data_IF_960386262155
#
_entry.id   IF_960386262155
#
_cell.length_a   1.000
_cell.length_b   1.000
_cell.length_c   1.000
_cell.angle_alpha   90.00
_cell.angle_beta   90.00
_cell.angle_gamma   90.00
#
_symmetry.space_group_name_H-M   'P 1'
#
loop_
_entity.id
_entity.type
_entity.pdbx_description
1 polymer ?
#
# COMPACT_ATOMS: atom_id res chain seq x y z
N UNK A 1 -10.93 33.36 -52.95
CA UNK A 1 -10.71 34.22 -51.96
C UNK A 1 -10.09 33.29 -50.62
N UNK A 2 -9.11 33.25 -50.09
CA UNK A 2 -8.27 32.48 -48.91
C UNK A 2 -8.41 33.68 -48.05
N UNK A 3 -10.06 33.15 -47.09
CA UNK A 3 -9.54 34.06 -45.40
C UNK A 3 -8.75 33.79 -44.55
N UNK A 4 -8.48 34.68 -44.56
CA UNK A 4 -6.87 34.51 -43.31
C UNK A 4 -7.65 33.71 -42.15
N UNK A 5 -6.91 32.94 -41.46
CA UNK A 5 -6.83 32.58 -39.86
C UNK A 5 -6.97 33.66 -39.32
N UNK A 6 -8.27 33.52 -38.22
CA UNK A 6 -8.20 35.05 -37.01
C UNK A 6 -6.72 35.24 -36.27
N UNK A 7 -6.13 36.42 -36.36
CA UNK A 7 -5.61 36.06 -35.35
C UNK A 7 -5.31 36.03 -34.09
N UNK A 8 -4.77 35.15 -33.70
CA UNK A 8 -4.76 35.03 -31.95
C UNK A 8 -4.67 36.09 -30.77
N UNK A 9 -5.80 36.83 -30.12
CA UNK A 9 -5.20 38.20 -29.36
C UNK A 9 -4.31 37.90 -28.30
N UNK A 10 -3.58 38.46 -27.56
CA UNK A 10 -2.99 37.87 -26.41
C UNK A 10 -3.56 37.18 -25.47
N UNK A 11 -4.59 37.70 -24.77
CA UNK A 11 -5.76 36.85 -23.92
C UNK A 11 -5.46 35.58 -24.26
N UNK A 12 -5.48 35.29 -25.50
CA UNK A 12 -5.76 33.80 -26.19
C UNK A 12 -4.79 32.93 -25.77
N UNK A 13 -3.72 33.78 -26.16
CA UNK A 13 -2.11 33.15 -26.06
C UNK A 13 -1.72 33.02 -24.47
N UNK A 14 -2.01 33.61 -23.95
CA UNK A 14 -1.66 33.93 -22.58
C UNK A 14 -2.74 32.51 -22.03
N UNK A 15 -3.74 32.34 -22.23
CA UNK A 15 -4.53 30.84 -21.52
C UNK A 15 -4.13 29.84 -21.74
N UNK A 16 -3.83 29.86 -23.48
CA UNK A 16 -3.26 28.63 -24.43
C UNK A 16 -1.92 27.90 -23.42
N UNK A 17 -1.22 29.10 -22.71
CA UNK A 17 0.18 28.51 -21.72
C UNK A 17 -0.37 28.05 -20.47
N UNK A 18 -1.35 29.04 -20.05
CA UNK A 18 -1.04 28.86 -18.54
C UNK A 18 -2.05 26.91 -18.66
N UNK A 19 -3.12 26.39 -19.53
CA UNK A 19 -3.72 25.68 -19.21
C UNK A 19 -2.89 24.27 -18.69
N UNK A 20 -1.82 23.96 -19.59
CA UNK A 20 -1.19 23.29 -19.67
C UNK A 20 -0.55 23.32 -18.52
N UNK A 21 0.25 24.28 -18.03
CA UNK A 21 1.04 24.46 -16.89
C UNK A 21 -0.13 24.34 -15.81
N UNK A 22 -1.13 24.38 -15.45
CA UNK A 22 -2.45 24.15 -14.37
C UNK A 22 -2.43 22.80 -14.61
N UNK A 23 -2.78 22.11 -15.73
CA UNK A 23 -2.90 20.56 -16.00
C UNK A 23 -1.89 19.83 -14.98
N UNK A 24 -0.38 20.36 -15.75
CA UNK A 24 0.44 19.77 -14.81
C UNK A 24 1.00 19.79 -13.84
N UNK A 25 0.80 20.61 -13.01
CA UNK A 25 0.52 21.31 -11.73
C UNK A 25 -0.13 19.95 -10.62
N UNK A 26 -1.19 19.80 -11.21
CA UNK A 26 -1.97 19.13 -10.31
C UNK A 26 -1.54 17.80 -10.69
N UNK A 27 -1.70 17.27 -12.03
CA UNK A 27 -0.77 15.76 -12.53
C UNK A 27 0.37 15.79 -11.42
N UNK A 28 1.61 16.63 -11.11
CA UNK A 28 2.33 16.04 -10.30
C UNK A 28 1.87 16.40 -8.50
N UNK A 29 0.79 17.33 -8.29
CA UNK A 29 0.44 17.03 -6.79
C UNK A 29 -0.20 16.04 -6.93
N UNK A 30 -0.81 15.42 -7.62
CA UNK A 30 -1.81 14.13 -7.69
C UNK A 30 -1.03 13.35 -7.14
N UNK A 31 -0.09 12.78 -8.13
CA UNK A 31 1.45 11.72 -7.82
C UNK A 31 1.63 12.18 -6.77
N UNK A 32 2.46 12.79 -6.14
CA UNK A 32 3.01 13.26 -5.15
C UNK A 32 1.68 13.23 -3.81
N UNK A 33 0.62 13.36 -3.75
CA UNK A 33 -0.18 12.86 -2.47
C UNK A 33 -0.76 11.74 -3.08
N UNK A 34 -1.15 10.49 -4.14
CA UNK A 34 -1.05 9.65 -4.37
C UNK A 34 0.03 8.55 -3.71
N UNK A 35 1.54 8.80 -3.72
CA UNK A 35 2.51 7.60 -2.91
C UNK A 35 1.87 6.88 -1.77
N UNK A 36 1.71 5.79 -1.79
CA UNK A 36 1.08 4.70 -0.95
C UNK A 36 2.75 4.94 0.07
N UNK A 37 2.17 5.62 1.23
CA UNK A 37 2.89 5.62 2.84
C UNK A 37 3.55 3.88 2.94
N UNK A 38 5.33 4.10 2.89
CA UNK A 38 6.01 3.07 3.34
C UNK A 38 6.04 2.82 4.42
N UNK A 39 6.73 1.25 4.57
CA UNK A 39 7.12 1.14 6.12
C UNK A 39 8.15 2.02 6.46
N UNK A 40 9.12 1.93 5.56
CA UNK A 40 10.40 2.80 6.20
C UNK A 40 9.69 4.02 6.55
N UNK A 41 8.87 4.99 5.85
CA UNK A 41 8.42 6.35 6.08
C UNK A 41 7.51 6.43 7.41
N UNK A 42 6.90 5.60 7.14
CA UNK A 42 6.05 5.03 8.65
C UNK A 42 6.94 5.37 10.00
N UNK A 43 7.99 4.35 10.17
CA UNK A 43 9.10 4.51 10.86
C UNK A 43 10.05 5.66 11.22
N UNK A 44 10.50 5.90 10.33
CA UNK A 44 11.17 7.01 9.91
C UNK A 44 10.08 7.86 10.92
N UNK A 45 8.74 8.66 10.52
CA UNK A 45 7.95 9.72 10.88
C UNK A 45 7.81 9.26 12.26
N UNK A 46 7.74 7.91 12.64
CA UNK A 46 7.60 6.87 14.16
C UNK A 46 6.06 7.12 14.53
N UNK A 47 5.22 6.82 13.54
CA UNK A 47 3.55 6.61 13.52
C UNK A 47 2.88 5.51 13.82
N UNK A 48 2.23 6.01 15.24
CA UNK A 48 2.06 4.96 15.99
C UNK A 48 0.99 3.76 15.82
N UNK A 49 0.12 4.22 14.08
CA UNK A 49 -0.72 3.20 13.79
C UNK A 49 -1.27 3.99 12.31
N UNK A 50 -0.72 3.33 11.60
CA UNK A 50 -0.60 4.01 10.16
C UNK A 50 -1.13 2.57 9.32
N UNK A 51 -1.91 3.20 8.44
CA UNK A 51 -2.17 2.34 6.78
C UNK A 51 -0.97 2.04 5.90
N UNK A 52 -0.37 0.94 5.51
CA UNK A 52 0.63 0.95 4.97
C UNK A 52 0.73 0.09 3.50
N UNK A 53 1.70 0.51 2.48
CA UNK A 53 1.24 -0.28 1.18
C UNK A 53 2.92 -0.31 1.00
N UNK A 54 3.46 -1.93 0.64
CA UNK A 54 4.54 -2.27 1.01
C UNK A 54 4.83 -3.45 0.31
N UNK A 55 6.60 -3.80 0.79
CA UNK A 55 7.14 -5.32 0.27
C UNK A 55 8.45 -5.16 0.46
N UNK A 56 8.85 -6.41 1.15
CA UNK A 56 9.99 -6.56 1.92
C UNK A 56 10.38 -8.29 1.67
N UNK A 57 11.88 -8.57 1.72
CA UNK A 57 12.17 -10.05 1.70
C UNK A 57 12.14 -10.65 2.91
N UNK A 58 11.56 -11.63 2.52
CA UNK A 58 11.63 -12.75 4.27
C UNK A 58 13.01 -12.89 4.82
N UNK A 59 13.46 -12.57 5.52
CA UNK A 59 14.67 -12.31 6.50
C UNK A 59 14.93 -13.90 7.04
N UNK A 60 13.49 -14.00 7.80
CA UNK A 60 13.36 -14.90 9.48
C UNK A 60 11.68 -15.54 8.65
N UNK A 61 11.71 -16.86 9.09
CA UNK A 61 10.41 -17.31 9.27
C UNK A 61 10.46 -17.46 10.82
N UNK A 62 9.55 -17.22 11.62
CA UNK A 62 8.29 -17.16 12.88
C UNK A 62 7.53 -18.38 12.91
N UNK A 63 8.35 -19.65 14.13
CA UNK A 63 7.27 -20.42 14.45
C UNK A 63 5.76 -20.54 14.09
N UNK A 64 5.42 -21.18 13.61
CA UNK A 64 3.69 -20.91 13.91
C UNK A 64 2.96 -21.52 15.31
N UNK A 65 2.55 -19.91 15.77
CA UNK A 65 2.14 -20.07 17.31
C UNK A 65 0.58 -20.33 17.39
N UNK A 66 0.24 -19.79 15.76
CA UNK A 66 -1.48 -20.54 15.68
C UNK A 66 -1.75 -20.80 14.22
N UNK A 67 -2.61 -21.49 13.68
CA UNK A 67 -2.81 -22.27 12.68
C UNK A 67 -3.41 -21.30 11.62
N UNK A 68 -3.93 -20.42 12.10
CA UNK A 68 -4.55 -19.49 11.45
C UNK A 68 -3.65 -18.37 11.62
N UNK A 69 -2.25 -17.98 11.72
CA UNK A 69 -1.43 -16.57 11.25
C UNK A 69 0.29 -16.82 10.70
N UNK A 70 0.33 -16.95 9.63
CA UNK A 70 1.67 -16.84 9.28
C UNK A 70 2.68 -15.12 9.69
N UNK A 71 3.86 -15.50 10.35
CA UNK A 71 4.78 -14.48 10.60
C UNK A 71 6.29 -14.91 10.48
N UNK A 72 6.54 -13.83 9.92
CA UNK A 72 7.73 -13.71 9.19
C UNK A 72 8.44 -12.15 9.81
N UNK A 73 9.56 -12.21 9.55
CA UNK A 73 10.30 -10.85 9.81
C UNK A 73 11.00 -10.28 8.42
N UNK A 74 10.51 -9.24 7.94
CA UNK A 74 10.83 -8.47 6.22
C UNK A 74 11.87 -7.69 6.50
N UNK A 75 12.75 -7.56 5.34
CA UNK A 75 13.38 -6.59 5.44
C UNK A 75 13.22 -5.62 3.74
N UNK A 76 13.03 -4.32 4.46
CA UNK A 76 12.55 -3.50 2.76
C UNK A 76 13.46 -3.31 1.94
N UNK A 77 12.26 -3.38 0.83
CA UNK A 77 13.02 -3.15 -0.57
C UNK A 77 14.36 -2.17 -0.42
N UNK A 78 14.04 -1.52 -0.03
CA UNK A 78 15.51 -0.35 -0.32
C UNK A 78 16.50 -0.51 1.03
N UNK A 79 16.52 -1.71 1.90
CA UNK A 79 17.06 -2.13 3.00
C UNK A 79 17.33 -1.45 4.19
N UNK A 80 16.30 -0.19 4.22
CA UNK A 80 16.73 0.68 5.34
C UNK A 80 16.04 0.33 6.45
N UNK A 81 15.35 -0.53 6.43
CA UNK A 81 14.67 -1.61 8.14
C UNK A 81 14.32 -2.82 8.05
N UNK A 82 14.30 -3.11 8.90
CA UNK A 82 13.66 -4.92 9.58
C UNK A 82 12.31 -4.57 10.10
N UNK A 83 11.23 -5.37 9.77
CA UNK A 83 10.44 -4.79 10.39
C UNK A 83 9.24 -6.83 10.23
N UNK A 84 8.36 -6.93 11.32
CA UNK A 84 7.74 -8.07 11.21
C UNK A 84 6.31 -7.70 11.15
N UNK A 85 5.44 -8.98 10.31
CA UNK A 85 5.13 -9.07 9.25
C UNK A 85 3.87 -9.87 9.61
N UNK A 86 2.75 -9.84 9.84
CA UNK A 86 1.55 -11.03 10.65
C UNK A 86 0.77 -10.96 9.43
N UNK A 87 0.16 -12.15 8.88
CA UNK A 87 -1.14 -12.13 7.80
C UNK A 87 -1.38 -13.40 8.88
N UNK A 88 -2.81 -13.24 8.82
CA UNK A 88 -3.94 -13.99 9.40
C UNK A 88 -4.63 -14.57 8.15
N UNK A 89 -4.53 -16.09 8.44
CA UNK A 89 -5.17 -16.41 6.91
C UNK A 89 -6.84 -16.36 7.28
N UNK A 90 -7.76 -16.32 6.39
CA UNK A 90 -8.67 -16.62 6.60
C UNK A 90 -9.28 -17.75 5.20
N UNK A 91 -10.03 -18.38 6.24
CA UNK A 91 -10.26 -19.46 5.32
C UNK A 91 -9.54 -20.78 5.03
N UNK A 92 -9.83 -22.00 4.30
CA UNK A 92 -8.90 -22.97 4.34
C UNK A 92 -7.05 -22.84 3.23
N UNK A 93 -6.79 -21.16 3.39
CA UNK A 93 -5.59 -21.61 2.45
C UNK A 93 -4.54 -21.57 3.35
N UNK A 94 -3.71 -22.39 2.95
CA UNK A 94 -2.13 -22.65 3.65
C UNK A 94 -1.22 -22.02 2.68
N UNK A 95 -0.28 -20.60 3.70
CA UNK A 95 0.85 -20.26 2.99
C UNK A 95 1.90 -20.91 3.37
N UNK A 96 2.73 -20.97 2.19
CA UNK A 96 4.06 -21.61 2.39
C UNK A 96 5.23 -20.63 2.68
N UNK A 97 5.65 -19.67 3.13
CA UNK A 97 6.51 -19.09 3.38
C UNK A 97 7.83 -19.51 3.15
N UNK A 98 8.41 -18.91 2.18
CA UNK A 98 10.33 -19.03 2.14
C UNK A 98 11.30 -17.91 2.39
N UNK A 99 12.18 -18.09 3.08
CA UNK A 99 13.17 -17.40 3.24
C UNK A 99 13.63 -16.78 1.97
N UNK A 100 14.01 -15.39 1.78
CA UNK A 100 14.66 -14.67 0.33
C UNK A 100 13.82 -14.31 -0.47
N UNK A 101 12.43 -14.91 -0.15
CA UNK A 101 11.28 -14.51 -1.40
C UNK A 101 10.67 -12.88 -0.78
N UNK A 102 9.98 -12.40 -1.79
CA UNK A 102 9.45 -11.25 -2.09
C UNK A 102 7.76 -11.36 -1.22
N UNK A 103 7.45 -10.27 -0.29
CA UNK A 103 5.86 -10.36 -0.08
C UNK A 103 5.50 -8.90 -0.32
N UNK A 104 4.72 -8.91 -1.06
CA UNK A 104 3.74 -7.69 -0.79
C UNK A 104 2.34 -7.58 0.00
N UNK A 105 2.21 -6.31 0.19
CA UNK A 105 1.24 -6.36 1.09
C UNK A 105 0.54 -4.65 1.07
N UNK A 106 -0.54 -4.62 1.28
CA UNK A 106 -1.20 -3.65 2.40
C UNK A 106 -1.99 -3.89 3.38
N UNK A 107 -1.53 -3.16 4.70
CA UNK A 107 -2.10 -3.50 5.54
C UNK A 107 -1.38 -2.70 6.62
N UNK A 108 -1.81 -2.86 8.19
CA UNK A 108 -1.79 -1.58 9.16
C UNK A 108 -0.73 -1.66 9.69
N UNK A 109 0.20 -0.77 10.07
CA UNK A 109 1.38 -0.61 10.53
C UNK A 109 1.45 -0.13 12.25
N UNK A 110 2.25 -0.88 13.28
CA UNK A 110 2.07 -0.17 14.40
C UNK A 110 3.73 0.50 14.73
N UNK A 111 4.29 1.43 15.04
CA UNK A 111 5.38 1.53 15.58
C UNK A 111 6.14 0.91 16.74
N UNK A 112 7.10 0.35 16.97
CA UNK A 112 7.96 -0.10 17.68
C UNK A 112 9.48 0.23 17.42
N UNK A 113 10.32 0.58 18.36
CA UNK A 113 11.65 0.86 18.13
C UNK A 113 12.43 0.01 17.57
N UNK A 114 12.47 -1.72 17.04
CA UNK A 114 12.82 -3.15 15.83
C UNK A 114 12.11 -2.51 14.76
N UNK A 115 11.90 -1.54 14.27
CA UNK A 115 11.17 -1.71 13.25
C UNK A 115 9.93 -1.80 12.97
N UNK A 116 9.18 -2.01 13.72
CA UNK A 116 7.51 -1.57 14.05
C UNK A 116 7.12 -3.09 12.97
N UNK A 117 5.87 -3.58 13.08
CA UNK A 117 5.02 -4.62 12.90
C UNK A 117 3.73 -4.14 12.24
N UNK A 118 3.71 -5.11 10.36
CA UNK A 118 2.75 -5.04 10.02
C UNK A 118 1.88 -6.01 9.96
N UNK A 119 0.38 -5.54 10.41
CA UNK A 119 -0.46 -6.61 10.31
C UNK A 119 -1.44 -7.00 8.90
N UNK A 120 -2.13 -7.67 8.51
CA UNK A 120 -2.95 -7.95 7.13
C UNK A 120 -3.51 -9.23 7.34
N UNK A 121 -5.42 -9.12 7.08
CA UNK A 121 -5.90 -8.15 7.35
C UNK A 121 -6.58 -7.69 8.68
N UNK A 122 -6.85 -6.41 8.30
CA UNK A 122 -6.99 -5.51 9.60
C UNK A 122 -8.22 -5.25 9.61
N UNK A 123 -9.17 -4.96 10.51
CA UNK A 123 -10.43 -4.60 10.99
C UNK A 123 -10.12 -2.47 10.41
N UNK A 124 -10.96 -2.41 9.65
CA UNK A 124 -10.67 -0.55 9.17
C UNK A 124 -11.71 0.21 9.97
N UNK A 125 -11.94 1.52 9.78
CA UNK A 125 -12.47 2.33 10.47
C UNK A 125 -14.55 1.36 10.31
N UNK A 126 -14.33 1.21 9.32
CA UNK A 126 -15.97 0.31 8.97
C UNK A 126 -16.36 -0.29 10.02
N UNK A 127 -15.43 -1.13 10.38
CA UNK A 127 -15.02 -2.98 10.95
C UNK A 127 -15.55 -3.96 9.66
N UNK A 128 -14.92 -3.48 8.63
CA UNK A 128 -14.61 -4.41 7.49
C UNK A 128 -13.24 -4.27 7.47
N UNK A 129 -12.98 -5.84 7.23
CA UNK A 129 -11.45 -6.77 7.29
C UNK A 129 -11.05 -5.84 5.72
N UNK A 130 -9.67 -4.72 6.39
CA UNK A 130 -8.96 -4.28 4.89
C UNK A 130 -7.51 -5.34 4.82
N UNK A 131 -7.07 -4.87 3.80
CA UNK A 131 -5.72 -5.55 3.42
C UNK A 131 -5.69 -6.98 2.78
N UNK A 132 -4.37 -6.88 2.32
CA UNK A 132 -4.37 -8.26 1.19
C UNK A 132 -2.56 -8.09 1.49
N UNK A 133 -2.63 -9.39 0.96
CA UNK A 133 -0.83 -10.00 0.82
C UNK A 133 -0.59 -10.72 -0.27
N UNK A 134 0.57 -10.46 -0.92
CA UNK A 134 1.03 -10.82 -2.70
C UNK A 134 2.37 -11.70 -1.83
N UNK A 135 1.98 -13.36 -2.69
CA UNK A 135 3.31 -14.07 -2.55
C UNK A 135 3.24 -15.29 -3.36
N UNK A 136 4.27 -15.10 -4.19
CA UNK A 136 4.63 -16.20 -5.55
C UNK A 136 3.55 -15.51 -6.55
N UNK A 137 3.11 -14.45 -6.86
CA UNK A 137 2.37 -13.82 -7.80
C UNK A 137 0.94 -14.19 -7.31
N UNK A 138 0.77 -15.07 -6.18
CA UNK A 138 -1.05 -15.15 -6.03
C UNK A 138 -1.42 -14.24 -4.65
N UNK A 139 -2.77 -13.50 -4.52
CA UNK A 139 -2.92 -12.80 -4.05
C UNK A 139 -4.01 -13.14 -2.93
N UNK A 140 -3.21 -12.96 -1.26
CA UNK A 140 -4.48 -13.33 -0.43
C UNK A 140 -5.21 -12.36 0.05
N UNK A 141 -6.22 -12.41 0.14
CA UNK A 141 -7.13 -11.08 0.39
C UNK A 141 -8.57 -11.51 1.86
N UNK A 142 -8.71 -10.87 2.81
CA UNK A 142 -9.72 -11.33 3.09
C UNK A 142 -11.38 -11.96 2.64
N UNK A 143 -11.48 -12.71 2.90
CA UNK A 143 -13.35 -13.20 2.01
C UNK A 143 -14.05 -12.58 2.76
N UNK A 144 -15.01 -11.69 2.16
CA UNK A 144 -16.37 -11.07 2.60
C UNK A 144 -16.95 -11.95 3.24
N UNK A 145 -16.73 -12.50 4.36
CA UNK A 145 -18.41 -12.50 4.99
C UNK A 145 -19.46 -12.23 4.13
N UNK A 146 -20.80 -12.75 3.89
CA UNK A 146 -21.68 -12.78 3.17
C UNK A 146 -22.21 -11.92 4.34
N UNK A 147 -22.62 -10.80 3.59
CA UNK A 147 -23.71 -9.79 4.57
C UNK A 147 -24.69 -10.52 5.12
N UNK A 148 -25.05 -10.75 6.10
CA UNK A 148 -25.76 -11.83 6.88
C UNK A 148 -27.44 -10.50 7.35
N UNK A 149 -27.68 -10.26 5.68
CA UNK A 149 -29.21 -10.09 5.93
C UNK A 149 -30.01 -10.52 6.72
N UNK A 150 -29.65 -9.93 7.80
CA UNK A 150 -30.62 -10.76 8.97
C UNK A 150 -32.27 -10.40 8.28
N UNK A 151 -33.09 -10.88 8.47
CA UNK A 151 -34.42 -10.70 8.83
C UNK A 151 -34.89 -10.72 9.80
#
# INVERSE_FOLDING_TARGET
MTKRPPELTWQDKAILVAIPIVVFTIFILANYFSQDLTVADAFEQQLPDAEVRDGGNIIQLYPQVATDTVSCRLKSRDNRIEYDFHYQITGSETIKLEVGRLVQFYGKYKFDARGGTVATPYKGKSGRLNGWAIYENHRYSPKEEPENNGL
#
